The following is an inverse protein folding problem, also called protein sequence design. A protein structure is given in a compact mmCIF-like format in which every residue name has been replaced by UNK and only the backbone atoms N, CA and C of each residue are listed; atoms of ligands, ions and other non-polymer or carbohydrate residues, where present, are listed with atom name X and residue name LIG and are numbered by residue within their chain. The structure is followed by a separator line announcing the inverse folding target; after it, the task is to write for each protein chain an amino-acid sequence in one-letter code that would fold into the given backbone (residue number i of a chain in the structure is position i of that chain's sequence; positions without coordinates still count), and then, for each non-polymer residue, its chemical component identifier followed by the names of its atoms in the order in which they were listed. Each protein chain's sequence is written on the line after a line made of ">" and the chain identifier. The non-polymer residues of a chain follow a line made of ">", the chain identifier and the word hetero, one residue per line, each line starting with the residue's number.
data_IF_179093845806
#
_entry.id   IF_179093845806
#
_cell.length_a   1.000
_cell.length_b   1.000
_cell.length_c   1.000
_cell.angle_alpha   90.00
_cell.angle_beta   90.00
_cell.angle_gamma   90.00
#
_symmetry.space_group_name_H-M   'P 1'
#
loop_
_entity.id
_entity.type
_entity.pdbx_description
1 polymer ?
#
# COMPACT_ATOMS: atom_id res chain seq x y z
N UNK A 1 15.06 -5.44 38.36
CA UNK A 1 14.76 -4.32 37.93
C UNK A 1 15.22 -4.29 35.95
N UNK A 2 14.03 -4.42 35.17
CA UNK A 2 14.34 -4.79 33.81
C UNK A 2 14.79 -3.41 33.18
N UNK A 3 15.50 -2.62 32.90
CA UNK A 3 16.20 -1.86 32.02
C UNK A 3 15.87 -2.56 30.74
N UNK A 4 14.63 -2.53 30.14
CA UNK A 4 14.03 -2.29 29.04
C UNK A 4 14.79 -1.15 28.35
N UNK A 5 14.91 -0.88 27.06
CA UNK A 5 15.70 0.27 27.01
C UNK A 5 14.80 0.90 26.36
N UNK A 6 14.10 2.40 27.07
CA UNK A 6 12.96 2.75 26.56
C UNK A 6 13.10 3.41 25.15
N UNK A 7 12.77 3.07 24.26
CA UNK A 7 12.89 3.58 23.14
C UNK A 7 11.62 4.55 22.76
N UNK A 8 12.67 5.87 22.70
CA UNK A 8 11.42 7.09 22.82
C UNK A 8 10.94 7.15 21.31
N UNK A 9 9.86 7.10 21.24
CA UNK A 9 9.29 7.17 20.39
C UNK A 9 9.84 8.77 19.42
N UNK A 10 9.83 9.21 17.97
CA UNK A 10 10.25 10.40 16.95
C UNK A 10 9.55 10.14 15.73
N UNK A 11 8.97 11.14 15.24
CA UNK A 11 8.49 10.94 14.02
C UNK A 11 9.12 10.36 12.70
N UNK A 12 10.51 10.49 12.80
CA UNK A 12 10.69 9.28 11.86
C UNK A 12 10.69 7.57 12.29
N UNK A 13 10.71 7.86 13.53
CA UNK A 13 10.41 6.47 14.29
C UNK A 13 8.53 5.47 13.58
N UNK A 14 7.90 6.59 13.58
CA UNK A 14 6.36 6.46 13.49
C UNK A 14 6.29 6.10 12.08
N UNK A 15 7.37 7.21 11.38
CA UNK A 15 6.51 7.06 10.05
C UNK A 15 6.97 5.26 9.79
N UNK A 16 8.16 5.02 9.62
CA UNK A 16 8.86 3.91 9.30
C UNK A 16 7.68 2.70 10.33
N UNK A 17 7.78 2.83 11.61
CA UNK A 17 6.48 1.74 12.66
C UNK A 17 5.27 1.30 11.72
N UNK A 18 4.75 2.64 11.10
CA UNK A 18 3.19 2.38 10.90
C UNK A 18 3.39 1.78 9.36
N UNK A 19 4.74 1.88 8.31
CA UNK A 19 4.73 1.49 7.19
C UNK A 19 5.10 -0.01 7.33
N UNK A 20 5.74 -0.40 8.81
CA UNK A 20 6.16 -2.18 8.99
C UNK A 20 5.24 -2.32 9.57
N UNK A 21 4.04 -1.68 10.11
CA UNK A 21 2.88 -2.24 10.96
C UNK A 21 1.66 -2.96 9.71
N UNK A 22 1.79 -2.24 8.22
CA UNK A 22 0.77 -2.55 7.28
C UNK A 22 1.34 -3.59 7.05
N UNK A 23 2.62 -3.97 6.52
CA UNK A 23 3.13 -4.71 5.62
C UNK A 23 3.44 -6.12 6.58
N UNK A 24 3.75 -5.99 8.28
CA UNK A 24 3.94 -7.35 8.62
C UNK A 24 2.28 -7.51 9.37
N UNK A 25 0.99 -7.31 8.71
CA UNK A 25 -0.50 -7.65 9.44
C UNK A 25 -0.62 -8.73 9.22
N UNK A 26 -0.17 -9.68 7.99
CA UNK A 26 -0.47 -11.16 8.18
C UNK A 26 0.45 -11.95 8.46
N UNK A 27 1.65 -11.03 9.01
CA UNK A 27 3.06 -11.60 9.80
C UNK A 27 3.94 -12.19 8.49
N UNK A 28 3.48 -11.86 7.04
CA UNK A 28 4.53 -12.26 6.18
C UNK A 28 5.26 -11.15 5.13
N UNK A 29 6.13 -10.50 5.95
CA UNK A 29 7.22 -9.71 5.50
C UNK A 29 7.90 -10.41 4.10
N UNK A 30 6.92 -9.73 3.02
CA UNK A 30 7.47 -10.25 1.59
C UNK A 30 8.89 -8.91 1.36
N UNK A 31 9.83 -9.60 0.04
CA UNK A 31 11.16 -8.42 0.42
C UNK A 31 10.42 -7.12 -0.50
N UNK A 32 9.54 -7.72 -1.21
CA UNK A 32 9.14 -6.33 -2.33
C UNK A 32 8.82 -5.61 -1.35
N UNK A 33 7.97 -5.52 -0.41
CA UNK A 33 7.30 -4.81 0.55
C UNK A 33 8.61 -4.06 1.49
N UNK A 34 9.31 -4.60 1.72
CA UNK A 34 10.45 -4.11 2.54
C UNK A 34 11.06 -3.56 1.64
N UNK A 35 12.02 -3.14 0.54
CA UNK A 35 12.21 -2.93 -0.72
C UNK A 35 11.55 -1.67 -0.65
N UNK A 36 10.41 -1.67 -1.22
CA UNK A 36 9.11 -0.52 -1.30
C UNK A 36 9.41 0.52 0.06
N UNK A 37 9.50 -0.33 1.23
CA UNK A 37 9.24 0.66 2.70
C UNK A 37 10.79 1.17 2.81
N UNK A 38 12.10 0.49 2.46
CA UNK A 38 12.95 1.77 2.35
C UNK A 38 12.92 2.94 1.46
N UNK A 39 12.22 2.88 0.62
CA UNK A 39 12.69 3.72 -0.95
C UNK A 39 11.32 4.98 -0.34
N UNK A 40 10.48 4.31 0.41
CA UNK A 40 9.02 5.25 0.76
C UNK A 40 9.85 6.32 1.85
N UNK A 41 10.30 5.44 2.57
CA UNK A 41 11.02 6.08 4.14
C UNK A 41 12.13 7.28 3.94
N UNK A 42 12.77 6.47 2.79
CA UNK A 42 14.20 7.71 2.34
C UNK A 42 13.22 8.73 1.76
N UNK A 43 12.35 8.79 0.90
CA UNK A 43 11.85 9.70 -0.12
C UNK A 43 10.68 10.95 1.05
N UNK A 44 10.01 9.95 2.02
CA UNK A 44 9.01 10.54 3.22
C UNK A 44 9.79 11.95 4.08
N UNK A 45 11.16 10.84 4.57
CA UNK A 45 12.29 11.59 5.54
C UNK A 45 13.19 12.30 5.19
N UNK A 46 13.37 12.32 3.67
CA UNK A 46 14.72 12.92 3.17
C UNK A 46 16.00 12.34 3.98
N UNK A 47 16.15 11.34 4.32
CA UNK A 47 17.07 10.16 4.86
C UNK A 47 18.02 9.42 3.59
N UNK A 48 19.18 9.43 4.25
CA UNK A 48 20.38 8.70 3.46
C UNK A 48 19.61 6.96 4.21
N UNK A 49 19.84 5.74 2.60
CA UNK A 49 19.68 4.47 2.83
C UNK A 49 20.14 3.64 4.03
N UNK A 50 21.20 3.81 4.74
CA UNK A 50 21.63 3.71 5.72
C UNK A 50 21.28 4.12 7.03
N UNK A 51 20.66 5.12 6.90
CA UNK A 51 19.22 5.69 7.91
C UNK A 51 18.63 5.00 8.20
N UNK A 52 17.96 4.66 6.79
CA UNK A 52 16.58 3.83 6.84
C UNK A 52 16.45 2.92 7.38
N UNK A 53 17.70 1.61 6.98
CA UNK A 53 17.80 0.38 7.46
C UNK A 53 18.27 0.18 9.43
N UNK A 54 18.30 1.47 9.61
CA UNK A 54 18.89 1.28 10.98
C UNK A 54 17.06 1.69 11.64
N UNK A 55 16.46 2.73 11.32
CA UNK A 55 15.37 3.15 11.35
C UNK A 55 14.39 1.55 11.78
N UNK A 56 14.40 1.28 10.51
CA UNK A 56 14.21 -0.53 10.07
C UNK A 56 14.04 -1.28 11.40
N UNK A 57 15.33 -1.26 12.05
CA UNK A 57 15.50 -2.31 13.26
C UNK A 57 15.42 -1.75 14.10
N UNK A 58 14.93 -0.49 13.99
CA UNK A 58 14.30 0.30 15.78
C UNK A 58 12.90 0.16 15.80
N UNK A 59 12.27 -0.23 14.33
CA UNK A 59 10.52 0.10 14.42
C UNK A 59 10.01 -1.29 14.34
N UNK A 60 11.57 -2.38 14.03
CA UNK A 60 10.79 -3.91 13.98
C UNK A 60 10.87 -3.90 15.55
N UNK A 61 11.85 -3.63 16.31
CA UNK A 61 11.57 -3.76 17.53
C UNK A 61 10.88 -3.38 18.29
N UNK A 62 10.26 -2.24 18.09
CA UNK A 62 9.08 -1.60 18.59
C UNK A 62 7.78 -2.39 18.52
N UNK A 63 7.59 -2.75 17.25
CA UNK A 63 5.89 -3.63 16.86
C UNK A 63 6.08 -4.87 17.73
N UNK A 64 7.29 -5.40 18.37
CA UNK A 64 7.42 -6.14 19.06
C UNK A 64 6.52 -6.07 20.83
N UNK A 65 6.91 -4.09 21.25
CA UNK A 65 5.96 -4.19 22.25
C UNK A 65 4.63 -3.72 21.92
N UNK A 66 3.46 -3.56 22.73
CA UNK A 66 2.33 -3.17 22.27
C UNK A 66 2.41 -1.35 22.02
N UNK A 67 2.99 -1.01 21.60
CA UNK A 67 2.42 0.22 20.68
C UNK A 67 1.45 0.28 20.14
N UNK A 68 0.65 1.36 20.25
CA UNK A 68 -0.68 1.42 19.28
C UNK A 68 -0.79 1.87 18.52
N UNK A 69 -1.59 2.15 17.16
CA UNK A 69 -1.75 2.49 16.21
C UNK A 69 -1.88 3.86 16.54
N UNK A 70 -2.28 4.59 17.54
CA UNK A 70 -2.99 5.97 18.05
C UNK A 70 -1.25 6.48 18.52
N UNK A 71 -0.63 5.85 19.09
CA UNK A 71 0.70 6.40 19.69
C UNK A 71 1.41 7.24 18.51
N UNK A 72 1.76 6.34 17.24
CA UNK A 72 2.58 6.41 16.31
C UNK A 72 1.80 7.69 14.86
N UNK A 73 0.42 7.57 14.94
CA UNK A 73 -0.22 7.96 14.71
C UNK A 73 -0.44 9.60 14.76
N UNK A 74 -0.19 9.60 15.73
CA UNK A 74 -0.35 11.39 16.97
C UNK A 74 1.26 11.60 16.62
N UNK A 75 2.17 11.35 16.41
CA UNK A 75 3.61 11.63 16.14
C UNK A 75 3.56 12.57 14.76
N UNK A 76 3.21 11.42 14.24
CA UNK A 76 2.95 11.86 12.38
C UNK A 76 1.97 13.23 12.62
N UNK A 77 0.84 13.54 13.37
CA UNK A 77 0.19 14.84 13.12
C UNK A 77 0.73 15.88 14.21
N UNK A 78 1.66 15.60 14.74
CA UNK A 78 2.32 16.73 15.22
C UNK A 78 3.25 17.49 13.98
N UNK A 79 3.71 16.98 12.83
CA UNK A 79 4.82 17.43 11.86
C UNK A 79 4.25 17.41 10.93
N UNK A 80 3.25 16.72 10.34
CA UNK A 80 2.22 16.29 9.25
C UNK A 80 1.01 17.25 9.19
N UNK A 81 1.23 18.49 7.80
CA UNK A 81 -0.28 18.76 7.34
C UNK A 81 -1.03 17.93 7.16
N UNK A 82 -2.29 18.29 6.56
CA UNK A 82 -3.46 17.30 5.91
C UNK A 82 -2.60 16.72 4.92
N UNK A 83 -2.04 18.03 3.42
CA UNK A 83 -1.60 17.08 2.31
C UNK A 83 -0.81 15.63 2.34
N UNK A 84 0.92 16.15 3.56
CA UNK A 84 1.58 15.27 3.56
C UNK A 84 0.73 13.32 4.37
N UNK A 85 -0.01 14.09 5.41
CA UNK A 85 -0.80 12.91 5.55
C UNK A 85 -1.39 12.03 4.61
N UNK A 86 -2.31 12.50 3.57
CA UNK A 86 -2.72 12.03 2.59
C UNK A 86 -1.55 11.69 1.65
N UNK A 87 -0.61 11.95 1.48
CA UNK A 87 0.64 11.87 0.68
C UNK A 87 1.04 10.55 1.22
N UNK A 88 0.79 10.32 2.67
CA UNK A 88 2.06 9.50 3.79
C UNK A 88 0.17 8.02 3.31
N UNK A 89 -0.67 8.17 3.30
CA UNK A 89 -1.62 7.02 2.61
C UNK A 89 -1.42 6.87 1.83
N UNK A 90 -0.78 7.47 0.80
CA UNK A 90 -0.59 6.98 -0.79
C UNK A 90 0.24 6.56 -0.09
N UNK A 91 1.51 6.44 0.03
CA UNK A 91 2.87 5.59 0.55
C UNK A 91 2.38 4.44 0.76
N UNK A 92 1.37 4.11 1.79
CA UNK A 92 0.85 3.08 2.38
C UNK A 92 0.44 1.91 1.24
N UNK A 93 -0.58 1.92 0.42
CA UNK A 93 -0.98 2.15 -0.80
C UNK A 93 0.01 1.71 -1.67
N UNK A 94 0.92 1.90 -1.92
CA UNK A 94 1.95 1.92 -2.69
C UNK A 94 2.85 0.67 -2.21
N UNK A 95 3.37 0.39 -0.82
CA UNK A 95 3.68 -0.31 -0.35
C UNK A 95 2.95 -1.63 -0.20
N UNK A 96 1.71 -1.78 0.16
CA UNK A 96 0.73 -2.72 0.34
C UNK A 96 0.39 -3.21 -1.19
N UNK A 97 0.95 -2.89 -2.47
CA UNK A 97 0.81 -3.15 -3.58
C UNK A 97 2.39 -3.61 -4.20
N UNK A 98 2.89 -3.61 -3.29
CA UNK A 98 4.62 -4.17 -4.13
C UNK A 98 4.62 -5.68 -4.31
N UNK A 99 3.82 -6.55 -3.90
CA UNK A 99 4.08 -8.08 -4.27
C UNK A 99 2.68 -8.49 -4.77
N UNK A 100 2.31 -7.58 -5.00
CA UNK A 100 0.66 -8.14 -6.13
C UNK A 100 -0.47 -7.79 -5.64
N UNK A 101 -0.84 -6.96 -4.55
CA UNK A 101 -2.03 -6.40 -4.17
C UNK A 101 -2.60 -6.67 -2.52
N UNK A 102 -3.08 -5.78 -1.97
CA UNK A 102 -3.19 -5.40 -0.71
C UNK A 102 -3.83 -6.61 -0.82
N UNK A 103 -3.69 -7.16 0.62
CA UNK A 103 -4.58 -8.03 1.24
C UNK A 103 -5.43 -7.35 2.84
N UNK A 104 -6.65 -8.27 2.90
CA UNK A 104 -7.29 -7.57 3.51
C UNK A 104 -6.78 -7.03 4.80
N UNK A 105 -6.05 -7.35 5.63
CA UNK A 105 -5.04 -7.33 6.97
C UNK A 105 -4.56 -5.51 6.69
N UNK A 106 -3.85 -5.33 5.61
CA UNK A 106 -3.24 -4.87 4.93
C UNK A 106 -4.40 -3.17 4.78
N UNK A 107 -5.43 -3.83 3.80
CA UNK A 107 -6.24 -2.72 4.02
C UNK A 107 -6.91 -2.53 5.30
N UNK A 108 -7.35 -3.03 6.11
CA UNK A 108 -7.95 -3.24 7.40
C UNK A 108 -6.88 -1.73 8.21
N UNK A 109 -5.70 -2.25 8.38
CA UNK A 109 -4.74 -1.07 8.55
C UNK A 109 -4.59 0.17 8.46
N UNK A 110 -4.36 -0.01 6.95
CA UNK A 110 -4.19 1.45 5.95
C UNK A 110 -5.72 2.36 6.83
N UNK A 111 -6.88 2.00 6.27
CA UNK A 111 -8.21 2.78 6.93
C UNK A 111 -7.92 3.06 8.40
N UNK A 112 -7.63 1.99 9.27
CA UNK A 112 -7.21 2.40 10.42
C UNK A 112 -6.45 3.64 10.55
N UNK A 113 -5.21 3.77 10.12
CA UNK A 113 -4.32 4.95 10.01
C UNK A 113 -4.75 6.06 9.37
N UNK A 114 -5.28 5.86 7.95
CA UNK A 114 -5.99 6.69 7.71
C UNK A 114 -7.03 8.06 9.03
N UNK A 115 -8.04 6.89 9.03
CA UNK A 115 -8.82 7.63 10.77
C UNK A 115 -8.35 8.26 11.24
N UNK A 116 -7.61 7.70 12.01
CA UNK A 116 -6.65 8.16 13.12
C UNK A 116 -5.95 9.28 12.47
N UNK A 117 -5.04 9.28 11.38
CA UNK A 117 -4.18 10.68 10.81
C UNK A 117 -5.64 11.73 10.19
N UNK A 118 -7.08 11.19 10.64
CA UNK A 118 -8.15 12.80 10.01
C UNK A 118 -7.96 12.35 8.59
N UNK A 119 -7.46 11.24 7.52
CA UNK A 119 -7.43 11.59 6.35
C UNK A 119 -8.66 11.71 5.81
N UNK A 120 -9.31 12.94 4.86
CA UNK A 120 -10.80 12.82 4.67
C UNK A 120 -11.24 11.18 3.49
N UNK A 121 -12.16 10.84 3.68
CA UNK A 121 -13.01 9.21 3.50
C UNK A 121 -12.53 9.38 1.99
N UNK A 122 -12.98 10.61 1.23
CA UNK A 122 -12.48 10.52 -0.49
C UNK A 122 -11.12 10.34 -0.83
N UNK A 123 -10.39 10.68 -0.04
CA UNK A 123 -8.91 10.72 -0.20
C UNK A 123 -8.19 9.34 -0.13
N UNK A 124 -8.37 8.80 0.98
CA UNK A 124 -8.32 7.40 1.20
C UNK A 124 -8.69 6.22 0.27
N UNK A 125 -9.72 6.81 -0.21
CA UNK A 125 -10.88 5.95 -1.56
C UNK A 125 -9.56 6.31 -3.07
N UNK A 126 -9.69 7.18 -3.19
CA UNK A 126 -8.85 8.05 -4.28
C UNK A 126 -7.19 7.79 -4.68
N UNK A 127 -6.21 7.29 -3.37
CA UNK A 127 -5.18 6.55 -3.31
C UNK A 127 -5.61 5.62 -3.12
N UNK A 128 -6.28 4.54 -2.55
CA UNK A 128 -6.84 3.27 -2.83
C UNK A 128 -6.83 2.59 -4.46
N UNK A 129 -7.61 3.44 -5.31
CA UNK A 129 -8.01 3.50 -6.58
C UNK A 129 -6.85 3.80 -7.54
N UNK A 130 -5.93 4.76 -7.59
CA UNK A 130 -4.93 4.95 -7.90
C UNK A 130 -3.54 4.19 -7.87
N UNK A 131 -3.12 3.58 -5.99
CA UNK A 131 -2.68 2.89 -6.43
C UNK A 131 -2.70 1.42 -6.93
N UNK A 132 -4.01 1.18 -7.00
CA UNK A 132 -4.01 -0.68 -7.68
C UNK A 132 -4.29 -0.16 -9.26
N UNK A 133 -4.72 0.89 -9.69
CA UNK A 133 -5.05 1.11 -11.33
C UNK A 133 -2.55 0.77 -11.81
N UNK A 134 -2.05 2.10 -10.77
CA UNK A 134 -0.72 1.66 -11.30
C UNK A 134 -0.19 0.67 -10.73
N UNK A 135 -0.52 -0.30 -10.14
CA UNK A 135 -0.05 -1.86 -10.00
C UNK A 135 -0.44 -2.57 -10.81
N UNK A 136 -1.72 -2.30 -11.94
CA UNK A 136 -2.58 -3.17 -13.03
C UNK A 136 -1.76 -2.94 -13.95
N UNK A 137 -1.67 -1.72 -14.00
CA UNK A 137 -0.57 -0.68 -14.95
C UNK A 137 1.01 -1.60 -15.42
N UNK A 138 1.42 -1.70 -14.22
CA UNK A 138 2.68 -2.08 -14.15
C UNK A 138 3.06 -3.49 -14.68
N UNK A 139 1.50 -4.65 -14.02
CA UNK A 139 1.74 -5.72 -14.67
C UNK A 139 1.69 -6.09 -16.50
N UNK A 140 1.15 -4.77 -17.08
CA UNK A 140 1.26 -5.06 -18.68
C UNK A 140 1.92 -3.53 -19.44
N UNK A 141 2.62 -3.09 -18.93
CA UNK A 141 3.95 -2.53 -19.08
C UNK A 141 4.94 -4.14 -20.00
N UNK A 142 4.72 -4.03 -21.31
CA UNK A 142 6.07 -4.59 -22.14
C UNK A 142 7.03 -4.46 -21.33
N UNK A 143 8.40 -5.13 -22.21
CA UNK A 143 10.20 -4.62 -22.13
C UNK A 143 10.34 -3.27 -22.44
N UNK A 144 9.16 -2.79 -23.89
CA UNK A 144 9.27 -1.78 -24.41
C UNK A 144 8.65 -0.92 -24.13
N UNK A 145 7.48 -0.85 -22.29
CA UNK A 145 7.11 -0.18 -21.54
C UNK A 145 5.54 0.27 -22.40
N UNK A 146 5.23 -0.01 -23.29
CA UNK A 146 4.21 -0.22 -24.25
C UNK A 146 3.01 -0.97 -23.08
N UNK A 147 1.86 -0.42 -23.34
CA UNK A 147 0.61 -0.80 -22.36
C UNK A 147 0.00 -1.45 -23.05
N UNK A 148 -0.36 -3.33 -22.80
CA UNK A 148 -1.33 -4.17 -23.50
C UNK A 148 -2.43 -3.70 -23.47
N UNK A 149 -3.08 -2.85 -23.93
CA UNK A 149 -4.74 -2.44 -24.21
C UNK A 149 -5.41 -3.27 -23.86
N UNK A 150 -5.28 -4.34 -24.47
CA UNK A 150 -6.69 -5.56 -24.36
C UNK A 150 -6.56 -6.31 -23.42
N UNK A 151 -5.16 -6.37 -22.45
CA UNK A 151 -4.98 -7.40 -21.26
C UNK A 151 -5.49 -6.50 -19.97
N UNK A 152 -5.05 -5.29 -19.93
CA UNK A 152 -5.06 -3.95 -19.10
C UNK A 152 -6.64 -3.96 -19.01
N UNK A 153 -7.58 -4.23 -20.46
CA UNK A 153 -9.30 -3.86 -20.26
C UNK A 153 -9.88 -5.06 -19.84
N UNK A 154 -9.35 -5.89 -20.53
CA UNK A 154 -9.86 -7.90 -19.94
C UNK A 154 -9.54 -7.44 -18.20
N UNK A 155 -8.30 -7.15 -17.49
CA UNK A 155 -8.45 -7.21 -15.82
C UNK A 155 -8.91 -6.17 -15.17
N UNK A 156 -9.70 -4.89 -15.97
CA UNK A 156 -10.75 -3.44 -15.45
C UNK A 156 -11.88 -4.58 -15.80
N UNK A 157 -12.49 -5.40 -16.70
CA UNK A 157 -13.79 -5.73 -16.57
C UNK A 157 -13.61 -7.49 -15.53
N UNK A 158 -12.41 -8.03 -14.89
CA UNK A 158 -12.88 -9.26 -14.27
C UNK A 158 -13.02 -8.12 -12.95
N UNK A 159 -12.19 -6.69 -12.48
CA UNK A 159 -12.29 -6.15 -11.49
C UNK A 159 -13.51 -5.76 -11.22
N UNK A 160 -14.57 -5.08 -11.88
CA UNK A 160 -16.02 -4.68 -12.31
C UNK A 160 -16.63 -6.05 -11.85
N UNK A 161 -16.54 -7.23 -12.24
CA UNK A 161 -17.39 -8.49 -12.45
C UNK A 161 -17.17 -8.84 -11.22
N UNK A 162 -16.07 -8.53 -10.31
CA UNK A 162 -15.40 -8.97 -8.80
C UNK A 162 -16.35 -8.26 -7.94
N UNK A 163 -16.25 -6.92 -8.04
CA UNK A 163 -17.00 -5.87 -7.17
C UNK A 163 -18.22 -5.93 -6.44
N UNK A 164 -19.16 -7.54 -6.78
CA UNK A 164 -20.11 -7.82 -5.77
C UNK A 164 -19.55 -8.82 -4.79
N UNK A 165 -18.32 -9.57 -4.89
CA UNK A 165 -17.58 -10.29 -4.56
C UNK A 165 -18.08 -11.62 -5.15
N UNK A 166 -18.38 -11.81 -6.07
CA UNK A 166 -18.32 -12.51 -7.01
C UNK A 166 -17.90 -13.38 -8.57
N UNK A 167 -17.62 -13.88 -9.42
CA UNK A 167 -17.54 -13.90 -11.03
C UNK A 167 -18.41 -14.65 -11.02
N UNK A 168 -19.63 -14.00 -11.81
CA UNK A 168 -20.56 -14.94 -12.53
C UNK A 168 -19.67 -15.77 -14.34
N UNK A 169 -20.11 -17.13 -14.40
CA UNK A 169 -19.17 -17.30 -15.82
C UNK A 169 -19.84 -16.83 -17.18
N UNK A 170 -21.03 -15.95 -16.74
CA UNK A 170 -22.05 -15.29 -17.65
C UNK A 170 -21.18 -13.75 -17.99
N UNK A 171 -20.83 -13.29 -16.48
CA UNK A 171 -19.86 -11.48 -16.73
C UNK A 171 -18.40 -12.28 -17.19
N UNK A 172 -17.97 -13.30 -16.91
CA UNK A 172 -16.62 -13.19 -17.96
C UNK A 172 -16.95 -13.96 -19.52
N UNK A 173 -18.02 -14.52 -19.80
CA UNK A 173 -18.23 -14.60 -21.19
C UNK A 173 -18.54 -13.29 -21.89
N UNK A 174 -19.26 -12.57 -21.30
CA UNK A 174 -19.78 -11.12 -21.96
C UNK A 174 -18.50 -10.48 -21.99
N UNK A 175 -17.63 -10.32 -21.34
CA UNK A 175 -16.20 -9.75 -20.89
C UNK A 175 -15.28 -10.50 -21.96
N UNK A 176 -15.09 -11.56 -22.11
CA UNK A 176 -13.98 -11.90 -23.42
C UNK A 176 -15.04 -11.87 -24.60
N UNK A 177 -15.96 -11.80 -25.12
CA UNK A 177 -16.91 -11.25 -26.06
C UNK A 177 -16.16 -10.00 -26.14
N UNK A 178 -16.64 -9.03 -25.58
CA UNK A 178 -16.53 -7.19 -25.81
C UNK A 178 -15.02 -7.34 -25.81
N UNK A 179 -14.05 -7.86 -25.41
CA UNK A 179 -12.57 -7.83 -25.26
C UNK A 179 -12.60 -8.30 -26.68
N UNK A 180 -12.48 -9.40 -27.34
CA UNK A 180 -12.41 -9.93 -28.85
C UNK A 180 -12.76 -8.79 -29.91
N UNK A 181 -14.21 -8.47 -29.54
CA UNK A 181 -14.56 -7.41 -30.49
C UNK A 181 -14.54 -6.08 -30.55
N UNK A 182 -13.81 -5.64 -29.74
CA UNK A 182 -13.14 -3.95 -29.14
C UNK A 182 -11.79 -4.23 -29.67
N UNK A 183 -10.94 -5.25 -29.23
CA UNK A 183 -9.87 -5.66 -30.04
C UNK A 183 -9.54 -6.33 -31.21
N UNK A 184 -10.29 -6.51 -31.91
CA UNK A 184 -10.10 -8.00 -32.97
C UNK A 184 -9.44 -9.25 -32.97
N UNK A 185 -9.25 -9.54 -31.80
CA UNK A 185 -8.48 -10.92 -31.46
C UNK A 185 -9.76 -11.96 -31.97
N UNK A 186 -8.37 -13.02 -32.66
CA UNK A 186 -8.93 -14.08 -32.89
C UNK A 186 -9.20 -15.25 -32.06
N UNK A 187 -9.88 -15.99 -32.02
CA UNK A 187 -10.26 -17.09 -31.12
C UNK A 187 -8.89 -18.06 -30.84
#
# INVERSE_FOLDING_TARGET
>A
MNDQPSIKLNFPLAVVGLMLQVVDSNGQLEESELQRTELAAQELLDIQPTEVGNLIKKASSLLKIPVGLRALTDELKKEMNLEARINFIKQLWHIAHADGGADKFEESDIHEIARLLEVPFRELVSAQVVSKLRYIESLFKDQDGFINMPLTTAILFMEIARADGRIDDREVAVSIEHLMETFSLDR
#
